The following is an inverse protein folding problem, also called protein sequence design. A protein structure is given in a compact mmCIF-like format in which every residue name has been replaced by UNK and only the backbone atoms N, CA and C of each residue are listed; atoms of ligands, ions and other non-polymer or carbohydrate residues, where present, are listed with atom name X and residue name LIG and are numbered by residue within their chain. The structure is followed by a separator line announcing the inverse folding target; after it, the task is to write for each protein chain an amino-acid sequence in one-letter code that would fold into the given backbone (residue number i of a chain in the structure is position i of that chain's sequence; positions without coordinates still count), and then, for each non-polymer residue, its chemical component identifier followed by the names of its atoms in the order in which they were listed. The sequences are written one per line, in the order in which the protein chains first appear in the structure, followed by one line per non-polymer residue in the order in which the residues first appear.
data_IF_770103791173
#
_entry.id   IF_770103791173
#
_cell.length_a   1.000
_cell.length_b   1.000
_cell.length_c   1.000
_cell.angle_alpha   90.00
_cell.angle_beta   90.00
_cell.angle_gamma   90.00
#
_symmetry.space_group_name_H-M   'P 1'
#
loop_
_entity.id
_entity.type
_entity.pdbx_description
1 polymer ?
#
# COMPACT_ATOMS: atom_id res chain seq x y z
N UNK A 1 9.35 -0.87 2.19
CA UNK A 1 9.73 -0.21 3.16
C UNK A 1 9.61 0.77 3.85
N UNK A 2 10.22 1.79 2.84
CA UNK A 2 10.62 3.25 3.21
C UNK A 2 9.50 3.81 2.77
N UNK A 3 9.49 5.72 3.66
CA UNK A 3 8.44 6.30 3.27
C UNK A 3 9.69 7.99 2.62
N UNK A 4 9.54 8.58 1.88
CA UNK A 4 10.23 9.87 1.73
C UNK A 4 9.44 10.91 1.25
N UNK A 5 9.95 11.97 2.14
CA UNK A 5 9.89 13.15 1.28
C UNK A 5 9.86 14.29 0.22
N UNK A 6 9.10 14.02 -0.25
CA UNK A 6 9.44 14.59 -1.92
C UNK A 6 9.00 16.19 -1.92
N UNK A 7 8.49 16.68 -0.75
CA UNK A 7 8.19 18.34 -0.78
C UNK A 7 9.04 19.46 -0.46
N UNK A 8 9.77 18.53 0.24
CA UNK A 8 11.54 19.50 0.86
C UNK A 8 12.36 19.59 -0.83
N UNK A 9 12.33 19.25 -1.40
CA UNK A 9 12.90 18.61 -2.82
C UNK A 9 14.74 18.83 -2.28
N UNK A 10 15.00 18.74 -0.99
CA UNK A 10 16.14 18.54 -0.46
C UNK A 10 16.93 16.87 -0.50
N UNK A 11 18.21 17.15 -1.62
CA UNK A 11 19.10 16.00 -1.40
C UNK A 11 20.04 15.73 -0.30
N UNK A 12 20.26 14.95 -0.06
CA UNK A 12 19.39 13.64 0.04
C UNK A 12 18.03 13.37 0.42
N UNK A 13 17.22 12.64 -0.39
CA UNK A 13 15.65 12.53 0.19
C UNK A 13 15.33 12.26 1.64
N UNK A 14 14.98 12.64 2.63
CA UNK A 14 14.20 12.11 4.03
C UNK A 14 13.63 11.52 4.12
N UNK A 15 13.74 10.17 4.57
CA UNK A 15 12.96 9.23 5.35
C UNK A 15 11.63 9.79 6.11
N UNK A 16 10.65 9.60 5.91
CA UNK A 16 10.14 10.54 6.93
C UNK A 16 8.52 9.64 7.79
N UNK A 17 8.38 9.81 8.77
CA UNK A 17 7.07 9.22 9.43
C UNK A 17 5.47 9.33 8.06
N UNK A 18 5.35 10.60 7.98
CA UNK A 18 4.06 11.20 7.58
C UNK A 18 3.87 10.48 6.21
N UNK A 19 2.86 9.94 5.41
CA UNK A 19 2.33 9.21 4.57
C UNK A 19 1.94 10.27 3.34
N UNK A 20 2.01 10.46 2.33
CA UNK A 20 1.09 11.49 1.49
C UNK A 20 -0.03 10.34 1.28
N UNK A 21 -1.13 10.68 1.58
CA UNK A 21 -2.45 9.75 0.81
C UNK A 21 -3.51 11.05 0.72
N UNK A 22 -3.68 11.35 -0.58
CA UNK A 22 -4.92 12.17 -1.09
C UNK A 22 -6.27 11.53 -1.51
N UNK A 23 -7.40 11.69 -0.50
CA UNK A 23 -8.46 11.38 -1.40
C UNK A 23 -9.11 11.91 -2.31
N UNK A 24 -9.71 10.95 -3.27
CA UNK A 24 -10.64 11.55 -4.34
C UNK A 24 -12.05 10.36 -4.13
N UNK A 25 -12.76 10.22 -5.19
CA UNK A 25 -13.76 9.04 -5.49
C UNK A 25 -13.96 8.76 -6.51
N UNK A 26 -13.92 7.70 -7.33
CA UNK A 26 -14.01 7.16 -8.45
C UNK A 26 -15.32 6.12 -8.40
N UNK A 27 -15.30 5.37 -9.78
CA UNK A 27 -16.48 3.88 -10.03
C UNK A 27 -15.28 2.83 -9.88
N UNK A 28 -16.07 1.85 -9.41
CA UNK A 28 -15.30 0.42 -9.82
C UNK A 28 -15.00 0.36 -11.42
N UNK A 29 -15.72 0.15 -12.42
CA UNK A 29 -15.68 0.44 -13.75
C UNK A 29 -14.61 1.42 -13.81
N UNK A 30 -14.09 2.99 -13.54
CA UNK A 30 -13.20 3.44 -13.72
C UNK A 30 -11.97 2.87 -13.64
N UNK A 31 -11.82 3.04 -12.08
CA UNK A 31 -10.56 1.76 -11.57
C UNK A 31 -10.37 0.86 -11.78
N UNK A 32 -11.22 -0.32 -12.67
CA UNK A 32 -10.44 -1.34 -13.01
C UNK A 32 -9.72 -0.71 -14.18
N UNK A 33 -10.09 -0.24 -15.13
CA UNK A 33 -9.57 0.51 -16.31
C UNK A 33 -8.60 0.98 -15.82
N UNK A 34 -8.12 2.15 -15.00
CA UNK A 34 -7.13 2.53 -14.36
C UNK A 34 -5.85 1.34 -14.00
N UNK A 35 -6.61 -0.11 -13.31
CA UNK A 35 -5.65 -1.03 -12.86
C UNK A 35 -5.30 -1.78 -13.87
N UNK A 36 -6.10 -2.07 -15.15
CA UNK A 36 -5.63 -2.92 -16.03
C UNK A 36 -4.47 -2.15 -17.17
N UNK A 37 -4.88 -0.71 -17.27
CA UNK A 37 -3.76 -0.04 -17.63
C UNK A 37 -2.19 0.20 -16.98
N UNK A 38 -1.89 0.45 -15.88
CA UNK A 38 -1.28 0.23 -14.89
C UNK A 38 -0.67 -0.84 -14.86
N UNK A 39 -1.01 -2.06 -15.09
CA UNK A 39 -0.32 -3.51 -15.04
C UNK A 39 -0.24 -3.58 -16.60
N UNK A 40 -0.65 -3.40 -17.98
CA UNK A 40 0.24 -3.43 -18.96
C UNK A 40 1.26 -2.57 -19.55
N UNK A 41 0.74 -1.25 -18.80
CA UNK A 41 2.54 -0.53 -18.98
C UNK A 41 3.85 -0.96 -18.01
N UNK A 42 3.30 -1.47 -16.99
CA UNK A 42 4.82 -2.32 -16.40
C UNK A 42 4.95 -3.34 -16.74
N UNK A 43 4.14 -4.32 -17.47
CA UNK A 43 4.51 -5.45 -18.62
C UNK A 43 5.49 -4.53 -19.53
N UNK A 44 4.89 -3.61 -20.62
CA UNK A 44 5.81 -2.87 -21.58
C UNK A 44 7.11 -2.51 -20.73
N UNK A 45 7.08 -2.08 -19.59
CA UNK A 45 8.53 -1.28 -19.10
C UNK A 45 9.25 -2.99 -19.18
N UNK A 46 8.92 -3.47 -18.47
CA UNK A 46 9.73 -4.94 -18.11
C UNK A 46 9.93 -5.44 -19.37
N UNK A 47 9.50 -5.48 -20.22
CA UNK A 47 9.59 -6.10 -21.82
C UNK A 47 10.78 -5.22 -22.73
N UNK A 48 10.68 -3.60 -22.47
CA UNK A 48 11.61 -2.73 -23.28
C UNK A 48 13.13 -3.03 -22.00
N UNK A 49 13.42 -3.47 -21.49
CA UNK A 49 14.76 -3.64 -20.53
C UNK A 49 15.46 -4.44 -21.26
N UNK A 50 16.71 -4.23 -21.40
CA UNK A 50 17.76 -5.22 -22.23
C UNK A 50 17.65 -5.58 -21.66
N UNK A 51 18.17 -6.72 -21.10
CA UNK A 51 18.34 -7.85 -20.69
C UNK A 51 20.23 -7.98 -21.09
N UNK A 52 21.27 -7.32 -20.21
CA UNK A 52 22.11 -7.68 -19.79
C UNK A 52 22.45 -8.83 -19.13
N UNK A 53 23.20 -9.81 -19.81
CA UNK A 53 23.76 -10.89 -19.26
C UNK A 53 24.42 -10.24 -17.91
N UNK A 54 24.22 -11.10 -16.98
CA UNK A 54 25.03 -11.12 -15.61
C UNK A 54 26.04 -11.55 -15.98
N UNK A 55 27.21 -10.08 -15.32
CA UNK A 55 28.55 -10.75 -15.06
C UNK A 55 28.59 -10.27 -13.50
N UNK A 56 28.91 -11.66 -13.48
CA UNK A 56 29.39 -11.29 -11.67
C UNK A 56 31.13 -11.16 -11.43
N UNK A 57 31.09 -10.04 -11.02
CA UNK A 57 32.50 -9.53 -10.31
C UNK A 57 32.52 -8.63 -9.64
N UNK A 58 32.83 -7.93 -8.73
CA UNK A 58 33.08 -7.05 -7.77
C UNK A 58 33.60 -5.33 -7.98
N UNK A 59 33.04 -4.69 -8.06
CA UNK A 59 33.81 -3.63 -7.85
C UNK A 59 32.90 -1.81 -7.91
N UNK A 60 33.08 -1.94 -6.77
CA UNK A 60 31.98 -0.14 -7.08
C UNK A 60 32.60 0.96 -8.66
N UNK A 61 31.23 0.93 -9.12
CA UNK A 61 31.40 2.18 -9.99
C UNK A 61 29.87 2.03 -10.55
N UNK A 62 29.85 3.51 -10.74
CA UNK A 62 28.43 4.10 -10.85
C UNK A 62 28.39 3.68 -12.36
N UNK A 63 27.35 2.93 -12.48
CA UNK A 63 26.51 2.82 -13.64
C UNK A 63 25.73 4.37 -13.83
N UNK A 64 25.94 4.99 -15.01
CA UNK A 64 25.58 6.03 -15.55
C UNK A 64 24.49 5.43 -16.65
N UNK A 65 22.91 5.55 -16.18
CA UNK A 65 22.32 5.49 -17.40
C UNK A 65 21.58 6.18 -17.78
N UNK A 66 21.84 6.79 -18.90
CA UNK A 66 21.11 8.25 -19.72
C UNK A 66 20.10 7.47 -19.91
N UNK A 67 19.18 7.44 -19.63
CA UNK A 67 17.77 7.07 -20.47
C UNK A 67 17.31 8.13 -20.79
N UNK A 68 17.16 8.44 -22.40
CA UNK A 68 16.89 9.80 -23.34
C UNK A 68 15.74 8.82 -24.24
N UNK A 69 14.02 9.32 -23.29
CA UNK A 69 13.25 8.66 -23.87
C UNK A 69 12.67 9.77 -25.47
N UNK A 70 12.77 9.68 -26.27
CA UNK A 70 11.81 10.73 -26.91
C UNK A 70 11.05 10.39 -27.58
N UNK A 71 9.87 11.43 -27.15
CA UNK A 71 8.33 11.80 -27.68
C UNK A 71 8.63 12.13 -29.37
N UNK A 72 8.00 10.95 -30.03
CA UNK A 72 7.43 10.66 -31.47
C UNK A 72 6.64 12.68 -31.54
N UNK A 73 7.20 13.35 -31.68
CA UNK A 73 5.91 14.04 -33.31
C UNK A 73 7.12 15.37 -33.02
N UNK A 74 7.65 15.87 -34.68
CA UNK A 74 8.27 16.00 -35.12
C UNK A 74 8.71 17.98 -34.79
N UNK A 75 10.15 18.05 -35.05
CA UNK A 75 10.57 19.65 -35.37
C UNK A 75 10.78 20.78 -34.61
N UNK A 76 12.17 20.49 -34.08
CA UNK A 76 12.79 21.84 -34.17
C UNK A 76 14.09 21.98 -33.43
N UNK A 77 15.15 21.79 -33.94
CA UNK A 77 17.03 22.11 -33.16
C UNK A 77 16.76 23.45 -32.16
N UNK A 78 16.89 23.50 -31.21
CA UNK A 78 18.43 24.89 -30.54
C UNK A 78 18.63 24.10 -29.41
N UNK A 79 20.12 24.22 -29.35
CA UNK A 79 21.02 23.83 -28.28
C UNK A 79 20.90 24.52 -27.09
N UNK A 80 21.41 24.40 -26.14
CA UNK A 80 21.42 24.79 -24.98
C UNK A 80 21.86 23.95 -23.82
N UNK A 81 22.94 24.04 -23.15
CA UNK A 81 24.11 23.69 -22.24
C UNK A 81 23.87 22.55 -21.33
N UNK A 82 24.81 21.90 -20.78
CA UNK A 82 24.65 20.75 -19.73
C UNK A 82 24.49 21.78 -18.44
N UNK A 83 23.32 21.62 -17.85
CA UNK A 83 23.06 21.66 -16.29
C UNK A 83 22.82 20.41 -15.92
N UNK A 84 23.55 19.67 -15.27
CA UNK A 84 23.83 18.63 -14.27
C UNK A 84 22.55 19.18 -13.25
N UNK A 85 21.67 19.20 -13.69
CA UNK A 85 20.54 18.77 -12.19
C UNK A 85 20.03 17.02 -12.48
N UNK A 86 20.41 16.13 -11.17
CA UNK A 86 20.31 15.19 -10.82
C UNK A 86 18.46 15.31 -10.88
N UNK A 87 18.06 15.04 -12.07
CA UNK A 87 16.67 15.08 -12.27
C UNK A 87 16.13 13.86 -11.18
N UNK A 88 15.25 14.54 -9.75
CA UNK A 88 14.64 13.54 -9.13
C UNK A 88 13.59 12.75 -10.33
N UNK A 89 13.98 11.39 -10.51
CA UNK A 89 13.30 10.03 -11.04
C UNK A 89 11.75 10.43 -10.89
N UNK A 90 10.87 10.73 -12.12
CA UNK A 90 9.76 11.22 -12.13
C UNK A 90 8.82 10.37 -11.06
N UNK A 91 8.44 10.49 -10.15
CA UNK A 91 7.81 10.44 -8.92
C UNK A 91 6.50 9.38 -9.88
N UNK A 92 5.99 8.52 -9.54
CA UNK A 92 5.05 7.88 -10.32
C UNK A 92 4.27 8.04 -9.08
N UNK A 93 2.73 9.15 -9.42
CA UNK A 93 1.65 9.03 -8.76
C UNK A 93 1.00 7.87 -9.04
N UNK A 94 0.40 6.91 -8.04
CA UNK A 94 -0.53 5.88 -8.13
C UNK A 94 -1.49 6.15 -7.14
N UNK A 95 -2.82 4.96 -7.70
CA UNK A 95 -3.98 5.13 -6.68
C UNK A 95 -4.47 3.60 -6.42
N UNK A 96 -4.97 4.41 -5.19
CA UNK A 96 -5.40 3.04 -4.65
C UNK A 96 -7.18 2.87 -4.57
N UNK A 97 -7.97 2.42 -4.91
CA UNK A 97 -9.11 2.20 -4.47
C UNK A 97 -9.55 1.13 -3.16
N UNK A 98 -9.85 2.34 -2.29
CA UNK A 98 -9.94 1.14 -1.13
C UNK A 98 -11.26 1.28 -0.42
N UNK A 99 -11.88 0.90 0.73
CA UNK A 99 -12.72 0.86 1.55
C UNK A 99 -14.25 0.78 0.65
N UNK A 100 -14.30 -0.24 -0.67
CA UNK A 100 -15.42 -0.36 -1.60
C UNK A 100 -16.67 -1.08 -1.10
N UNK A 101 -17.49 -0.91 -0.71
CA UNK A 101 -18.62 -1.16 0.28
C UNK A 101 -19.68 -2.44 -0.32
N UNK A 102 -19.59 -3.52 0.25
CA UNK A 102 -20.11 -5.00 -0.28
C UNK A 102 -21.39 -5.14 0.50
N UNK A 103 -21.72 -4.05 0.92
CA UNK A 103 -22.74 -4.54 1.80
C UNK A 103 -24.22 -4.59 1.85
N UNK A 104 -24.41 -4.49 0.17
CA UNK A 104 -25.59 -4.73 -0.74
C UNK A 104 -26.06 -6.16 -0.97
N UNK A 105 -26.64 -6.89 -0.07
CA UNK A 105 -26.92 -8.56 -0.48
C UNK A 105 -27.28 -8.48 -2.07
N UNK A 106 -27.93 -7.70 -2.25
CA UNK A 106 -28.66 -7.68 -3.83
C UNK A 106 -28.22 -7.71 -5.25
N UNK A 107 -26.85 -7.01 -4.89
CA UNK A 107 -25.47 -6.56 -5.87
C UNK A 107 -24.59 -7.62 -5.99
N UNK A 108 -24.41 -8.40 -4.67
CA UNK A 108 -23.19 -8.84 -4.18
C UNK A 108 -23.27 -10.04 -3.73
N UNK A 109 -24.60 -10.84 -3.63
CA UNK A 109 -24.99 -12.19 -3.05
C UNK A 109 -24.35 -13.50 -3.33
N UNK A 110 -23.74 -13.15 -4.84
CA UNK A 110 -22.54 -14.29 -4.89
C UNK A 110 -21.23 -14.32 -4.16
N UNK A 111 -20.94 -13.11 -4.57
CA UNK A 111 -19.61 -12.98 -3.21
C UNK A 111 -19.78 -13.36 -1.80
N UNK A 112 -20.99 -12.54 -1.10
CA UNK A 112 -21.42 -12.72 -0.04
C UNK A 112 -21.55 -13.95 0.28
N UNK A 113 -22.03 -14.75 -0.17
CA UNK A 113 -22.65 -16.36 -0.27
C UNK A 113 -21.55 -16.99 -0.05
N UNK A 114 -20.02 -16.90 -0.74
CA UNK A 114 -18.95 -17.41 -0.74
C UNK A 114 -18.10 -17.30 0.37
N UNK A 115 -18.36 -16.23 0.82
CA UNK A 115 -17.84 -15.95 2.40
C UNK A 115 -18.22 -17.02 3.62
N UNK A 116 -19.29 -17.61 3.11
CA UNK A 116 -20.19 -18.13 4.44
C UNK A 116 -19.54 -19.31 4.37
N UNK A 117 -18.72 -19.76 3.57
CA UNK A 117 -17.99 -21.15 3.66
C UNK A 117 -16.72 -21.12 4.35
N UNK A 118 -16.11 -19.74 5.07
CA UNK A 118 -15.30 -19.64 6.12
C UNK A 118 -15.50 -20.56 7.30
N UNK A 119 -14.92 -20.61 8.28
CA UNK A 119 -15.10 -21.47 9.97
C UNK A 119 -15.91 -20.27 10.23
N UNK A 120 -16.82 -20.39 11.49
CA UNK A 120 -17.61 -19.25 12.20
C UNK A 120 -16.75 -18.38 12.52
N UNK A 121 -15.64 -18.57 13.20
CA UNK A 121 -14.86 -17.63 13.85
C UNK A 121 -14.51 -16.39 12.95
N UNK A 122 -14.12 -16.80 11.49
CA UNK A 122 -13.78 -15.83 10.12
C UNK A 122 -14.97 -15.48 9.78
N UNK A 123 -16.23 -15.65 9.79
CA UNK A 123 -17.51 -14.98 9.50
C UNK A 123 -18.02 -13.73 9.47
N UNK A 124 -18.00 -12.84 8.92
CA UNK A 124 -18.61 -11.72 8.77
C UNK A 124 -20.11 -11.40 9.83
N UNK A 125 -21.14 -12.28 9.67
CA UNK A 125 -21.97 -12.56 10.55
C UNK A 125 -21.92 -14.01 11.68
N UNK A 126 -21.82 -14.04 12.60
CA UNK A 126 -21.86 -15.38 13.28
C UNK A 126 -22.31 -14.89 15.08
N UNK A 127 -22.89 -15.78 15.61
CA UNK A 127 -23.12 -16.01 17.11
C UNK A 127 -22.18 -15.48 17.83
N UNK A 128 -21.12 -15.98 17.59
CA UNK A 128 -19.59 -15.47 18.38
C UNK A 128 -19.09 -14.32 17.82
N UNK A 129 -19.58 -13.46 17.12
CA UNK A 129 -18.85 -12.08 17.07
C UNK A 129 -19.44 -11.26 17.30
N UNK A 130 -18.67 -10.29 18.38
CA UNK A 130 -20.13 -9.40 19.42
C UNK A 130 -20.57 -8.45 17.93
N UNK A 131 -19.43 -7.95 16.89
CA UNK A 131 -20.06 -7.24 15.84
C UNK A 131 -21.43 -7.93 15.15
N UNK A 132 -22.16 -8.72 15.51
CA UNK A 132 -23.40 -9.32 14.99
C UNK A 132 -24.34 -8.92 15.99
N UNK A 133 -23.79 -8.36 17.04
CA UNK A 133 -24.64 -8.28 18.25
C UNK A 133 -25.16 -7.23 18.57
N UNK A 134 -24.38 -5.66 17.53
CA UNK A 134 -25.09 -4.64 17.67
C UNK A 134 -25.96 -3.95 16.92
N UNK A 135 -27.19 -4.80 16.29
CA UNK A 135 -28.69 -4.95 15.63
C UNK A 135 -28.19 -3.40 14.64
N UNK A 136 -27.35 -3.30 14.17
CA UNK A 136 -27.19 -2.64 12.50
C UNK A 136 -25.79 -2.85 12.07
N UNK A 137 -25.60 -1.96 10.81
CA UNK A 137 -24.49 -2.09 9.67
C UNK A 137 -23.48 -1.20 10.34
N UNK A 138 -22.23 -1.57 10.30
CA UNK A 138 -20.94 -0.60 10.78
C UNK A 138 -20.05 -0.67 9.31
N UNK A 139 -20.23 0.23 8.75
CA UNK A 139 -19.43 -0.26 7.38
C UNK A 139 -18.33 -0.68 7.38
N UNK A 140 -17.37 -1.75 6.52
CA UNK A 140 -16.60 -2.03 6.71
C UNK A 140 -16.00 -3.04 8.06
N UNK A 141 -16.81 -3.46 9.51
CA UNK A 141 -16.52 -3.59 10.65
C UNK A 141 -17.69 -5.10 10.41
N UNK A 142 -18.68 -5.23 10.38
CA UNK A 142 -19.99 -5.95 10.07
C UNK A 142 -20.15 -6.08 8.67
N UNK A 143 -19.60 -5.58 7.77
CA UNK A 143 -19.87 -5.81 6.16
C UNK A 143 -18.68 -5.56 5.69
N UNK A 144 -18.35 -6.40 4.29
CA UNK A 144 -17.36 -6.39 3.68
C UNK A 144 -17.11 -5.32 2.90
N UNK A 145 -15.63 -5.17 3.08
CA UNK A 145 -14.87 -4.22 2.11
C UNK A 145 -13.92 -4.96 0.94
N UNK A 146 -13.53 -4.06 -0.16
CA UNK A 146 -13.08 -4.75 -1.07
C UNK A 146 -11.82 -3.26 -1.05
N UNK A 147 -10.85 -4.15 -1.73
CA UNK A 147 -9.76 -3.05 -1.67
C UNK A 147 -9.19 -3.68 -3.21
N UNK A 148 -8.56 -2.97 -4.29
CA UNK A 148 -8.43 -3.07 -5.43
C UNK A 148 -7.13 -2.40 -5.62
N UNK A 149 -6.06 -2.57 -5.83
CA UNK A 149 -4.60 -2.37 -5.63
C UNK A 149 -3.98 -2.24 -7.10
N UNK A 150 -2.62 -1.41 -7.00
CA UNK A 150 -1.39 -1.50 -8.05
C UNK A 150 -0.58 -1.38 -7.35
N UNK A 151 1.03 -2.22 -7.30
CA UNK A 151 2.18 -2.40 -6.68
C UNK A 151 2.63 -1.02 -6.24
N UNK A 152 2.81 -0.88 -4.39
CA UNK A 152 2.85 0.19 -4.21
C UNK A 152 1.67 0.94 -3.33
N UNK A 153 0.51 0.64 -3.63
CA UNK A 153 -0.54 0.92 -2.96
C UNK A 153 -0.36 0.73 -1.30
N UNK A 154 -0.77 1.45 -0.59
CA UNK A 154 -0.54 1.63 0.96
C UNK A 154 -1.49 1.68 1.56
N UNK A 155 -1.92 0.58 2.86
CA UNK A 155 -2.79 1.23 4.08
C UNK A 155 -1.36 1.79 4.42
N UNK A 156 -1.87 2.81 5.79
CA UNK A 156 -0.82 3.39 6.50
C UNK A 156 -1.15 2.44 7.68
N UNK A 157 -0.09 2.97 8.91
CA UNK A 157 -0.03 2.28 10.27
C UNK A 157 -1.44 2.77 10.76
N UNK A 158 -2.48 1.49 11.42
CA UNK A 158 -3.17 2.17 12.18
C UNK A 158 -3.62 0.97 13.29
N UNK A 159 -4.85 1.05 14.54
CA UNK A 159 -5.36 -0.27 14.80
C UNK A 159 -6.24 -0.27 13.93
N UNK A 160 -7.38 -1.59 14.23
CA UNK A 160 -8.29 -1.61 13.86
C UNK A 160 -9.30 -0.48 14.91
N UNK A 161 -10.69 -0.29 14.12
CA UNK A 161 -11.64 0.42 15.26
C UNK A 161 -11.78 -0.11 15.88
N UNK A 162 -11.88 0.72 17.41
CA UNK A 162 -12.00 0.17 18.92
C UNK A 162 -11.15 -1.16 18.92
N UNK A 163 -9.82 -1.51 18.49
CA UNK A 163 -9.14 -2.68 18.61
C UNK A 163 -9.91 -4.11 18.47
N UNK A 164 -10.83 -3.79 17.42
CA UNK A 164 -11.25 -5.24 17.24
C UNK A 164 -10.41 -6.29 16.30
N UNK A 165 -10.71 -7.23 16.39
CA UNK A 165 -9.61 -8.20 15.30
C UNK A 165 -9.93 -8.00 14.22
N UNK A 166 -9.54 -8.20 12.86
CA UNK A 166 -9.61 -7.83 11.65
C UNK A 166 -9.61 -9.24 10.64
N UNK A 167 -10.29 -9.51 9.25
CA UNK A 167 -9.86 -10.81 8.96
C UNK A 167 -9.49 -10.04 7.36
N UNK A 168 -8.54 -10.26 6.75
CA UNK A 168 -8.16 -9.82 5.43
C UNK A 168 -7.90 -11.22 4.34
N UNK A 169 -8.53 -11.11 3.21
CA UNK A 169 -8.26 -12.29 2.59
C UNK A 169 -7.75 -11.80 0.69
N UNK A 170 -6.41 -11.74 0.46
CA UNK A 170 -5.88 -11.53 -0.47
C UNK A 170 -6.53 -12.43 -1.69
N UNK A 171 -6.73 -11.64 -2.51
CA UNK A 171 -7.89 -12.06 -3.89
C UNK A 171 -6.95 -12.42 -5.35
N UNK A 172 -5.36 -11.90 -5.23
CA UNK A 172 -4.55 -11.90 -5.90
C UNK A 172 -4.64 -11.05 -7.41
N UNK A 173 -4.18 -11.15 -8.33
CA UNK A 173 -2.73 -12.28 -8.64
C UNK A 173 -1.78 -11.75 -8.01
N UNK A 174 -1.33 -10.72 -7.68
CA UNK A 174 0.00 -10.35 -6.91
C UNK A 174 -0.31 -10.67 -5.35
N UNK A 175 0.77 -10.20 -4.41
CA UNK A 175 1.31 -10.71 -3.32
C UNK A 175 0.62 -9.07 -2.57
N UNK A 176 1.08 -9.15 -0.87
CA UNK A 176 0.67 -8.01 -0.14
C UNK A 176 1.71 -8.15 0.97
N UNK A 177 2.69 -7.69 0.79
CA UNK A 177 3.70 -7.27 2.04
C UNK A 177 3.19 -6.71 3.67
N UNK A 178 3.10 -7.44 4.19
CA UNK A 178 2.44 -6.83 6.09
C UNK A 178 3.38 -6.87 6.80
N UNK A 179 3.46 -5.66 7.70
CA UNK A 179 4.14 -5.08 9.10
C UNK A 179 3.26 -5.20 9.95
N UNK A 180 3.88 -6.28 10.92
CA UNK A 180 2.70 -5.86 12.04
C UNK A 180 3.44 -5.87 13.69
N UNK A 181 3.18 -5.06 14.22
CA UNK A 181 3.85 -4.98 15.96
C UNK A 181 2.49 -5.39 16.93
N UNK A 182 3.05 -5.79 18.05
CA UNK A 182 2.62 -6.82 18.98
C UNK A 182 1.96 -5.01 19.87
N UNK A 183 0.28 -5.26 20.25
CA UNK A 183 -0.44 -3.95 20.59
C UNK A 183 0.24 -3.70 21.86
N UNK A 184 0.99 -4.18 22.73
CA UNK A 184 1.69 -3.83 23.85
C UNK A 184 2.44 -2.48 23.88
N UNK A 185 3.43 -2.43 22.48
CA UNK A 185 4.03 -1.54 21.88
C UNK A 185 3.34 -0.38 21.51
N UNK A 186 1.97 -0.41 21.17
CA UNK A 186 1.35 0.77 20.97
C UNK A 186 1.52 2.13 21.15
N UNK A 187 1.88 2.03 22.13
CA UNK A 187 2.18 3.57 23.15
C UNK A 187 3.48 4.34 23.03
N UNK A 188 4.56 3.31 22.76
CA UNK A 188 5.75 3.85 22.00
C UNK A 188 5.64 3.90 20.68
N UNK A 189 4.89 3.55 19.97
CA UNK A 189 4.43 4.08 18.41
C UNK A 189 3.12 5.37 18.18
N UNK A 190 2.88 5.31 19.13
CA UNK A 190 2.14 6.50 19.57
C UNK A 190 3.21 7.58 19.78
N UNK A 191 4.00 7.56 21.09
CA UNK A 191 5.24 8.34 21.27
C UNK A 191 5.99 8.85 19.87
N UNK A 192 6.10 7.70 18.77
CA UNK A 192 7.06 8.33 17.66
C UNK A 192 6.20 9.11 16.89
N UNK A 193 4.52 8.54 16.21
CA UNK A 193 4.23 9.54 15.73
C UNK A 193 3.88 11.24 16.02
N UNK A 194 3.62 11.14 17.25
CA UNK A 194 3.81 12.75 18.19
C UNK A 194 5.21 13.36 17.76
N UNK A 195 6.45 12.56 18.14
CA UNK A 195 8.08 13.51 17.53
C UNK A 195 7.96 13.30 16.36
N UNK A 196 6.97 13.19 15.00
CA UNK A 196 6.98 13.40 14.23
C UNK A 196 6.02 14.53 13.39
N UNK A 197 5.19 14.37 14.41
CA UNK A 197 3.82 15.74 13.89
C UNK A 197 3.52 14.85 13.25
N UNK A 198 2.73 13.90 13.57
CA UNK A 198 1.77 12.85 12.85
C UNK A 198 0.61 12.12 13.69
N UNK A 199 -0.33 12.55 13.88
CA UNK A 199 -1.68 12.21 14.71
C UNK A 199 -1.34 10.34 14.24
N UNK A 200 -1.47 9.65 15.74
CA UNK A 200 -1.46 8.14 15.75
C UNK A 200 -2.70 7.25 15.28
N UNK A 201 -3.80 8.14 15.71
CA UNK A 201 -5.33 7.24 15.16
C UNK A 201 -5.67 8.12 14.02
N UNK A 202 -5.69 9.35 13.62
CA UNK A 202 -6.50 9.78 12.41
C UNK A 202 -5.16 10.49 11.33
N UNK A 203 -4.00 10.10 11.67
CA UNK A 203 -3.27 10.67 10.38
C UNK A 203 -3.07 9.44 9.45
N UNK A 204 -2.01 9.71 8.68
CA UNK A 204 -1.72 8.61 7.93
C UNK A 204 0.27 8.51 8.06
N UNK A 205 0.24 7.74 8.60
CA UNK A 205 1.89 7.20 8.86
C UNK A 205 2.10 6.01 8.25
N UNK A 206 3.98 6.05 7.99
CA UNK A 206 4.67 4.97 7.94
C UNK A 206 5.94 4.66 8.76
N UNK A 207 5.77 3.99 9.04
CA UNK A 207 6.86 3.71 10.54
C UNK A 207 8.29 3.57 9.35
N UNK A 208 9.03 4.23 9.97
CA UNK A 208 11.09 4.47 9.75
C UNK A 208 11.27 2.69 10.43
N UNK A 209 11.50 1.42 10.14
CA UNK A 209 11.50 0.22 10.47
C UNK A 209 13.10 0.47 11.53
N UNK A 210 13.86 1.35 11.21
CA UNK A 210 15.54 1.78 12.28
C UNK A 210 14.94 2.41 13.05
N UNK A 211 13.97 3.40 13.37
CA UNK A 211 13.22 4.07 14.76
C UNK A 211 12.41 3.10 15.48
N UNK A 212 11.72 2.09 14.70
CA UNK A 212 11.53 1.00 15.61
C UNK A 212 12.62 -0.04 16.41
N UNK A 213 13.67 -0.66 15.36
CA UNK A 213 14.60 -1.42 16.16
C UNK A 213 15.29 -0.41 17.24
N UNK A 214 16.00 0.87 16.95
CA UNK A 214 15.85 1.51 18.18
C UNK A 214 15.52 1.62 19.27
N UNK A 215 14.24 1.37 18.72
CA UNK A 215 12.72 1.64 20.17
C UNK A 215 13.42 0.12 20.61
N UNK A 216 13.52 -1.08 19.82
CA UNK A 216 12.98 -2.26 20.76
C UNK A 216 11.79 -2.64 20.49
N UNK A 217 11.33 -2.47 18.91
CA UNK A 217 10.03 -3.11 18.86
C UNK A 217 10.08 -3.88 18.10
N UNK A 218 10.10 -4.59 18.01
CA UNK A 218 9.88 -6.19 17.53
C UNK A 218 8.64 -6.16 16.26
N UNK A 219 9.26 -6.34 14.65
CA UNK A 219 8.71 -6.33 13.57
C UNK A 219 8.10 -7.53 13.49
N UNK A 220 6.91 -8.10 12.87
CA UNK A 220 6.19 -8.98 12.03
C UNK A 220 6.29 -8.79 10.86
N UNK A 221 7.52 -8.92 9.38
CA UNK A 221 7.32 -8.86 8.56
C UNK A 221 7.17 -10.02 7.38
N UNK A 222 5.90 -10.62 6.41
CA UNK A 222 5.73 -11.66 5.97
C UNK A 222 4.69 -10.84 4.86
N UNK A 223 4.51 -12.19 4.23
CA UNK A 223 4.24 -11.80 2.37
C UNK A 223 2.53 -12.74 2.86
N UNK A 224 1.57 -12.21 1.96
CA UNK A 224 0.48 -12.89 2.34
C UNK A 224 -0.05 -12.69 0.63
N UNK A 225 0.13 -14.49 0.15
CA UNK A 225 0.17 -14.89 -1.40
C UNK A 225 -1.67 -14.76 -1.82
N UNK A 226 -1.79 -14.91 -2.59
CA UNK A 226 -3.36 -14.99 -2.94
C UNK A 226 -4.04 -15.95 -2.28
N UNK A 227 -5.15 -15.80 -2.03
CA UNK A 227 -5.82 -17.27 -1.46
C UNK A 227 -5.38 -17.37 0.23
N UNK A 228 -3.94 -16.61 0.45
CA UNK A 228 -3.92 -16.35 1.76
C UNK A 228 -4.34 -15.30 3.14
N UNK A 229 -5.28 -16.29 4.06
CA UNK A 229 -5.85 -15.34 5.09
C UNK A 229 -5.15 -14.85 6.02
N UNK A 230 -4.99 -13.69 6.69
CA UNK A 230 -3.90 -12.85 7.37
C UNK A 230 -5.04 -12.66 8.89
N UNK A 231 -5.19 -13.11 9.74
CA UNK A 231 -5.96 -12.27 11.05
C UNK A 231 -5.26 -11.67 11.64
N UNK A 232 -5.67 -10.36 11.99
CA UNK A 232 -5.10 -9.61 12.68
C UNK A 232 -6.07 -9.31 14.25
N UNK A 233 -5.01 -9.95 15.09
CA UNK A 233 -5.65 -10.36 16.54
C UNK A 233 -6.24 -8.84 17.61
N UNK A 234 -6.31 -8.50 18.48
CA UNK A 234 -7.07 -7.35 19.32
C UNK A 234 -6.04 -6.50 19.35
N UNK A 235 -6.17 -5.13 19.08
CA UNK A 235 -5.33 -3.89 18.90
C UNK A 235 -4.03 -3.90 17.62
#
# INVERSE_FOLDING_TARGET
DENFDFTSMTIPLKNVWKHQSTRSYTTIAKYAQYQAYSYHDMVKDELNEPILPSINTNSGLIANTNIIMTNGTAKKTTNKTSTNNSSISSIRIIKSGTNVDLSDERKWAAQLSELTKLPLFMRVVSAGNLLSHIGYTISGMNSVQLYMKVPGSRTPGHQENNNFCAININIGPGDCEWFAVANEYWGVIHTLCEKNGVDFLTGSWWPILDDLYDAQIPVYRFIQKPGDLVFVNIG
#
